data_IF_289460868859
#
_entry.id   IF_289460868859
#
_cell.length_a   1.000
_cell.length_b   1.000
_cell.length_c   1.000
_cell.angle_alpha   90.00
_cell.angle_beta   90.00
_cell.angle_gamma   90.00
#
_symmetry.space_group_name_H-M   'P 1'
#
loop_
_entity.id
_entity.type
_entity.pdbx_description
1 polymer ?
#
# COMPACT_ATOMS: atom_id res chain seq x y z
N UNK A 1 -20.20 -8.77 -3.11
CA UNK A 1 -20.63 -7.55 -3.24
C UNK A 1 -21.06 -6.58 -5.15
N UNK A 2 -21.84 -5.52 -4.80
CA UNK A 2 -21.96 -5.11 -5.89
C UNK A 2 -20.65 -4.36 -6.72
N UNK A 3 -20.25 -3.62 -7.68
CA UNK A 3 -19.02 -3.04 -8.15
C UNK A 3 -19.48 -1.75 -7.18
N UNK A 4 -20.33 -0.97 -7.10
CA UNK A 4 -20.53 0.15 -6.41
C UNK A 4 -20.22 -0.21 -4.41
N UNK A 5 -20.39 -1.25 -3.96
CA UNK A 5 -20.36 -1.73 -3.00
C UNK A 5 -18.76 -1.80 -2.47
N UNK A 6 -18.17 -2.36 -3.64
CA UNK A 6 -16.41 -2.57 -3.57
C UNK A 6 -16.02 -0.99 -3.55
N UNK A 7 -16.26 -0.38 -4.47
CA UNK A 7 -15.65 0.71 -4.66
C UNK A 7 -15.73 1.63 -3.22
N UNK A 8 -16.79 2.08 -2.74
CA UNK A 8 -17.41 2.94 -1.48
C UNK A 8 -16.56 1.79 0.07
N UNK A 9 -16.81 0.23 -0.01
CA UNK A 9 -16.26 -0.25 1.09
C UNK A 9 -14.54 -0.14 1.06
N UNK A 10 -13.87 0.26 -0.35
CA UNK A 10 -12.40 -0.05 -0.11
C UNK A 10 -11.56 1.19 0.44
N UNK A 11 -10.70 1.24 1.29
CA UNK A 11 -10.42 1.67 2.40
C UNK A 11 -9.12 1.50 2.70
N UNK A 12 -7.76 2.08 3.16
CA UNK A 12 -6.21 1.81 3.84
C UNK A 12 -6.52 1.00 5.20
N UNK A 13 -6.44 -0.27 5.16
CA UNK A 13 -6.35 -0.33 6.36
C UNK A 13 -5.21 -0.68 7.07
N UNK A 14 -4.99 -0.07 8.35
CA UNK A 14 -3.58 0.08 9.16
C UNK A 14 -3.57 -1.41 10.29
N UNK A 15 -3.90 -1.94 10.69
CA UNK A 15 -4.20 -3.04 10.93
C UNK A 15 -5.11 -4.42 10.29
N UNK A 16 -3.99 -5.20 10.44
CA UNK A 16 -4.58 -6.46 9.79
C UNK A 16 -4.54 -7.73 10.74
N UNK A 17 -5.59 -8.66 10.45
CA UNK A 17 -5.36 -9.99 11.17
C UNK A 17 -4.07 -11.36 10.74
N UNK A 18 -3.28 -11.91 11.18
CA UNK A 18 -2.59 -12.81 10.61
C UNK A 18 -3.26 -14.46 10.35
N UNK A 19 -4.76 -13.96 10.07
CA UNK A 19 -5.35 -14.90 9.28
C UNK A 19 -4.83 -14.56 7.41
N UNK A 20 -4.31 -15.85 6.99
CA UNK A 20 -3.59 -15.95 5.80
C UNK A 20 -5.08 -15.62 4.43
N UNK A 21 -4.30 -15.08 3.60
CA UNK A 21 -5.19 -14.64 1.90
C UNK A 21 -5.22 -16.26 1.44
N UNK A 22 -6.08 -17.14 1.01
CA UNK A 22 -6.26 -18.08 0.31
C UNK A 22 -5.46 -17.68 -0.98
N UNK A 23 -4.83 -18.76 -1.54
CA UNK A 23 -3.68 -19.03 -2.57
C UNK A 23 -5.04 -18.40 -4.31
N UNK A 24 -6.12 -19.18 -4.26
CA UNK A 24 -6.62 -18.72 -5.26
C UNK A 24 -7.79 -17.44 -5.00
N UNK A 25 -7.51 -16.73 -3.81
CA UNK A 25 -8.29 -15.37 -3.67
C UNK A 25 -7.33 -14.66 -4.36
N UNK A 26 -6.10 -14.38 -4.27
CA UNK A 26 -5.23 -13.72 -4.80
C UNK A 26 -4.78 -14.29 -6.47
N UNK A 27 -4.81 -15.61 -6.89
CA UNK A 27 -4.72 -15.38 -8.32
C UNK A 27 -6.24 -15.17 -9.14
N UNK A 28 -7.06 -15.35 -8.84
CA UNK A 28 -8.68 -14.69 -8.88
C UNK A 28 -8.30 -12.85 -9.45
N UNK A 29 -8.00 -12.71 -8.15
CA UNK A 29 -8.32 -10.85 -8.24
C UNK A 29 -6.49 -10.69 -9.05
N UNK A 30 -5.78 -11.44 -9.28
CA UNK A 30 -4.37 -11.18 -10.03
C UNK A 30 -5.44 -10.92 -12.19
N UNK A 31 -5.96 -12.01 -12.03
CA UNK A 31 -6.31 -12.36 -13.31
C UNK A 31 -7.76 -10.94 -13.78
N UNK A 32 -8.46 -10.82 -12.61
CA UNK A 32 -9.07 -9.69 -12.95
C UNK A 32 -8.35 -8.57 -13.29
N UNK A 33 -7.00 -7.93 -12.32
CA UNK A 33 -6.62 -6.72 -12.30
C UNK A 33 -5.65 -6.63 -14.06
N UNK A 34 -5.63 -8.02 -14.12
CA UNK A 34 -5.08 -7.87 -15.97
C UNK A 34 -5.88 -7.17 -17.05
N UNK A 35 -7.16 -6.87 -16.87
CA UNK A 35 -8.20 -6.00 -17.60
C UNK A 35 -7.81 -4.08 -17.62
N UNK A 36 -7.09 -4.01 -16.62
CA UNK A 36 -6.74 -2.85 -16.42
C UNK A 36 -6.11 -2.51 -17.81
N UNK A 37 -6.67 -0.94 -17.85
CA UNK A 37 -5.88 -0.32 -19.55
C UNK A 37 -4.07 -0.14 -19.59
N UNK A 38 -3.95 -0.43 -20.28
CA UNK A 38 -2.19 0.30 -20.17
C UNK A 38 -2.03 0.77 -21.68
N UNK A 39 -1.16 1.94 -21.43
CA UNK A 39 -0.60 2.62 -22.58
C UNK A 39 0.28 1.86 -23.63
N UNK A 40 -0.16 1.19 -24.84
CA UNK A 40 -0.25 0.03 -25.61
C UNK A 40 0.00 -1.05 -25.26
N UNK A 41 -1.19 -1.21 -24.62
CA UNK A 41 -1.38 -2.66 -23.97
C UNK A 41 -0.15 -3.49 -23.91
N UNK A 42 0.96 -2.62 -23.15
CA UNK A 42 2.40 -3.44 -22.72
C UNK A 42 2.17 -3.93 -21.46
N UNK A 43 1.26 -3.67 -20.66
CA UNK A 43 1.02 -3.83 -19.32
C UNK A 43 2.39 -3.94 -18.06
N UNK A 44 2.91 -3.07 -18.29
CA UNK A 44 3.62 -2.35 -17.68
C UNK A 44 4.35 -3.45 -16.09
N UNK A 45 3.35 -3.85 -15.58
CA UNK A 45 3.23 -4.48 -13.95
C UNK A 45 4.30 -5.24 -13.63
N UNK A 46 4.69 -5.40 -12.90
CA UNK A 46 5.22 -6.56 -12.39
C UNK A 46 4.95 -6.68 -11.08
N UNK A 47 4.14 -8.05 -10.82
CA UNK A 47 3.95 -8.14 -9.02
C UNK A 47 5.10 -8.83 -8.72
N UNK A 48 5.12 -8.88 -7.39
CA UNK A 48 5.96 -10.05 -6.61
C UNK A 48 5.33 -10.08 -5.05
N UNK A 49 4.30 -11.11 -4.90
CA UNK A 49 3.69 -11.29 -4.13
C UNK A 49 4.38 -12.30 -2.73
N UNK A 50 4.66 -12.18 -1.95
CA UNK A 50 5.38 -12.29 -0.86
C UNK A 50 4.69 -12.77 0.40
N UNK A 51 4.37 -14.21 1.62
CA UNK A 51 4.28 -14.73 2.13
C UNK A 51 4.83 -15.30 3.19
N UNK A 52 4.43 -15.66 4.25
CA UNK A 52 5.69 -16.62 5.10
C UNK A 52 6.66 -16.51 5.33
N UNK A 53 7.86 -17.16 5.41
CA UNK A 53 9.26 -17.16 5.49
C UNK A 53 10.14 -15.53 4.41
N UNK A 54 9.51 -15.86 3.41
CA UNK A 54 10.17 -14.42 2.27
C UNK A 54 9.25 -13.16 2.93
N UNK A 55 8.90 -13.14 2.94
CA UNK A 55 7.37 -11.79 3.47
C UNK A 55 8.31 -11.41 5.09
N UNK A 56 8.29 -13.01 5.36
CA UNK A 56 9.43 -12.91 6.70
C UNK A 56 10.59 -11.97 7.31
N UNK A 57 11.41 -12.39 5.62
CA UNK A 57 12.79 -11.91 5.73
C UNK A 57 12.56 -10.56 5.10
N UNK A 58 11.62 -10.21 4.32
CA UNK A 58 11.69 -8.78 3.76
C UNK A 58 11.12 -7.74 4.74
N UNK A 59 10.46 -7.83 5.84
CA UNK A 59 9.71 -7.18 7.06
C UNK A 59 10.60 -7.00 7.82
N UNK A 60 11.55 -8.03 8.17
CA UNK A 60 13.14 -7.88 9.14
C UNK A 60 14.20 -6.90 8.23
N UNK A 61 14.67 -6.98 6.93
CA UNK A 61 15.56 -6.51 5.96
C UNK A 61 15.14 -4.75 6.12
N UNK A 62 13.22 -4.61 5.57
CA UNK A 62 12.96 -3.08 5.56
C UNK A 62 12.97 -2.32 6.72
N UNK A 63 12.75 -3.15 7.80
CA UNK A 63 12.18 -2.11 9.09
C UNK A 63 13.92 -2.53 9.38
N UNK A 64 14.98 -2.81 9.73
CA UNK A 64 16.17 -2.41 9.47
C UNK A 64 16.85 -1.23 9.30
N UNK A 65 16.28 -1.25 8.26
CA UNK A 65 16.69 -0.36 6.94
C UNK A 65 16.23 1.12 7.53
N UNK A 66 15.16 1.02 7.69
CA UNK A 66 14.07 1.97 8.07
C UNK A 66 14.35 2.54 9.61
N UNK A 67 15.08 1.66 10.41
CA UNK A 67 15.61 2.02 11.67
C UNK A 67 16.94 2.64 11.63
N UNK A 68 17.50 2.50 10.92
CA UNK A 68 19.11 2.90 10.55
C UNK A 68 19.14 4.50 10.74
N UNK A 69 18.34 5.07 10.11
CA UNK A 69 17.99 6.21 9.85
C UNK A 69 17.22 7.18 11.06
N UNK A 70 17.74 8.54 11.00
CA UNK A 70 16.57 9.06 11.49
C UNK A 70 16.12 10.35 10.25
N UNK A 71 16.93 10.01 9.19
CA UNK A 71 16.20 11.03 7.78
C UNK A 71 15.14 10.45 7.55
N UNK A 72 14.11 10.54 6.85
CA UNK A 72 12.65 10.93 5.98
C UNK A 72 12.77 9.93 5.44
N UNK A 73 12.60 8.37 5.63
CA UNK A 73 12.79 7.10 4.90
C UNK A 73 12.26 7.58 3.59
N UNK A 74 13.26 8.00 2.24
CA UNK A 74 12.94 8.51 0.95
C UNK A 74 11.89 9.44 0.75
N UNK A 75 12.47 11.05 0.51
CA UNK A 75 11.37 12.18 0.25
C UNK A 75 10.08 11.54 -0.60
N UNK A 76 9.08 11.54 -0.09
CA UNK A 76 7.63 11.72 -0.67
C UNK A 76 7.71 13.09 -1.54
N UNK A 77 7.65 12.83 -3.06
CA UNK A 77 8.04 14.23 -3.23
C UNK A 77 7.24 15.29 -2.73
N UNK A 78 7.70 16.87 -2.35
CA UNK A 78 7.51 18.08 -2.01
C UNK A 78 6.21 17.91 -2.38
N UNK A 79 5.35 18.58 -1.66
CA UNK A 79 3.85 18.66 -2.78
C UNK A 79 3.92 20.44 -2.61
N UNK A 80 3.33 20.47 -3.58
CA UNK A 80 2.92 22.31 -4.10
C UNK A 80 2.26 22.87 -2.27
N UNK A 81 2.80 24.26 -2.10
CA UNK A 81 2.88 24.62 -0.71
C UNK A 81 1.01 24.65 -0.21
N UNK A 82 0.43 24.75 -1.50
CA UNK A 82 -1.05 25.12 -0.97
C UNK A 82 -1.85 23.53 -0.96
N UNK A 83 -1.28 22.71 -1.13
CA UNK A 83 -1.68 20.90 -1.34
C UNK A 83 -1.12 20.31 0.15
N UNK A 84 -0.36 21.12 0.95
CA UNK A 84 0.13 20.64 2.18
C UNK A 84 -0.53 20.48 3.54
N UNK A 85 -1.63 21.77 3.59
CA UNK A 85 -2.52 21.75 4.55
C UNK A 85 -3.17 20.41 4.55
N UNK A 86 -3.75 20.04 3.10
CA UNK A 86 -4.67 19.06 3.10
C UNK A 86 -4.14 17.12 3.80
N UNK A 87 -2.62 17.38 3.21
CA UNK A 87 -2.06 16.21 3.70
C UNK A 87 -1.90 16.65 5.41
N UNK A 88 -1.90 17.85 6.14
CA UNK A 88 -1.27 17.69 7.64
C UNK A 88 -2.75 17.44 8.26
N UNK A 89 -3.94 17.68 7.57
CA UNK A 89 -5.03 17.43 7.96
C UNK A 89 -5.65 16.09 7.88
N UNK A 90 -4.78 15.28 7.29
CA UNK A 90 -5.21 13.80 6.71
C UNK A 90 -4.12 13.00 7.97
N UNK A 91 -2.87 13.13 7.95
CA UNK A 91 -1.96 13.11 8.97
C UNK A 91 -2.91 13.43 10.66
N UNK A 92 -3.58 14.25 10.75
CA UNK A 92 -3.67 14.31 11.95
C UNK A 92 -4.98 13.63 12.47
N UNK A 93 -5.64 13.01 11.69
CA UNK A 93 -6.58 12.20 11.81
C UNK A 93 -6.44 10.44 11.60
N UNK A 94 -5.26 10.45 10.77
CA UNK A 94 -4.80 9.08 10.81
C UNK A 94 -3.90 8.72 12.31
N UNK A 95 -2.89 9.76 12.32
CA UNK A 95 -2.54 9.52 13.63
C UNK A 95 -3.09 9.71 15.44
N UNK A 96 -3.45 10.82 15.07
CA UNK A 96 -4.45 11.53 15.92
C UNK A 96 -5.44 10.29 16.18
N UNK A 97 -6.67 10.55 15.71
CA UNK A 97 -7.76 9.77 15.46
C UNK A 97 -7.42 7.80 15.65
N UNK A 98 -6.59 7.80 14.54
CA UNK A 98 -6.72 6.34 14.23
C UNK A 98 -5.72 5.41 15.08
N UNK A 99 -4.44 6.60 15.82
CA UNK A 99 -3.56 5.83 16.40
C UNK A 99 -3.37 5.78 17.87
N UNK A 100 -4.60 6.97 18.04
CA UNK A 100 -4.45 7.56 19.64
C UNK A 100 -3.06 8.23 20.05
N UNK A 101 -2.21 8.62 18.76
CA UNK A 101 -0.76 8.84 18.91
C UNK A 101 -1.40 10.73 19.06
N UNK A 102 -0.53 11.02 20.29
CA UNK A 102 -0.82 12.82 20.29
C UNK A 102 0.15 13.45 19.70
N UNK A 103 -0.13 14.65 19.08
CA UNK A 103 0.93 15.45 17.67
C UNK A 103 2.45 15.44 18.55
N UNK A 104 2.46 15.60 19.70
CA UNK A 104 3.50 15.88 20.48
C UNK A 104 4.37 14.84 20.93
N UNK A 105 3.61 13.73 21.07
CA UNK A 105 4.51 12.39 21.14
C UNK A 105 5.31 11.42 19.97
N UNK A 106 6.58 12.30 19.96
CA UNK A 106 7.54 12.00 19.02
C UNK A 106 7.86 9.98 18.72
N UNK A 107 7.66 9.78 19.90
CA UNK A 107 8.30 8.04 20.25
C UNK A 107 7.25 7.31 19.56
N UNK A 108 6.09 7.65 19.76
CA UNK A 108 5.09 6.75 19.72
C UNK A 108 4.26 7.35 18.05
N UNK A 109 5.00 8.58 17.52
CA UNK A 109 4.43 8.92 15.94
C UNK A 109 5.48 8.20 15.47
N UNK A 110 7.07 7.84 15.64
CA UNK A 110 7.76 7.16 15.25
C UNK A 110 7.67 5.75 15.16
N UNK A 111 7.41 5.05 16.40
CA UNK A 111 6.23 3.70 16.24
C UNK A 111 5.57 3.58 15.29
N UNK A 112 4.53 4.32 14.93
CA UNK A 112 3.16 4.39 13.94
C UNK A 112 4.02 4.32 12.55
N UNK A 113 5.07 5.19 12.24
CA UNK A 113 5.59 5.01 11.10
C UNK A 113 6.32 4.30 10.97
N UNK A 114 7.02 3.39 11.62
CA UNK A 114 7.84 2.34 11.45
C UNK A 114 7.29 1.00 11.10
N UNK A 115 5.50 0.92 12.19
CA UNK A 115 4.43 -0.20 11.62
C UNK A 115 4.31 -0.25 10.37
N UNK A 116 4.38 0.80 9.21
CA UNK A 116 4.73 0.61 7.72
C UNK A 116 5.43 0.05 7.48
N UNK A 117 6.93 0.02 8.18
CA UNK A 117 7.72 -0.71 7.28
C UNK A 117 7.96 -2.05 7.48
N UNK A 118 6.85 -2.56 8.34
CA UNK A 118 6.35 -4.06 8.89
C UNK A 118 5.24 -4.47 8.36
N UNK A 119 4.61 -3.69 7.17
CA UNK A 119 3.51 -3.73 6.64
C UNK A 119 2.43 -4.16 7.36
N UNK A 120 2.28 -3.31 8.50
CA UNK A 120 1.11 -3.22 9.39
C UNK A 120 1.03 -4.68 10.05
N UNK A 121 2.05 -5.29 9.82
CA UNK A 121 1.86 -6.77 10.52
C UNK A 121 0.87 -7.70 9.18
N UNK A 122 0.26 -7.07 8.12
CA UNK A 122 -0.02 -7.76 6.85
C UNK A 122 0.38 -9.21 6.48
N UNK A 123 -0.47 -10.28 6.55
CA UNK A 123 -0.04 -11.93 6.03
C UNK A 123 0.51 -12.17 4.66
N UNK A 124 -0.01 -11.29 3.80
CA UNK A 124 0.87 -10.56 2.65
C UNK A 124 1.29 -9.40 1.89
N UNK A 125 2.25 -9.70 1.32
CA UNK A 125 2.65 -8.44 1.34
C UNK A 125 2.81 -8.41 -1.09
N UNK A 126 2.57 -7.16 -1.77
CA UNK A 126 2.69 -7.12 -3.04
C UNK A 126 4.02 -5.94 -3.27
N UNK A 127 4.76 -6.08 -3.99
CA UNK A 127 5.84 -5.21 -4.61
C UNK A 127 5.73 -4.89 -6.03
N UNK A 128 5.16 -4.10 -6.19
CA UNK A 128 5.30 -3.26 -8.11
C UNK A 128 6.15 -2.50 -8.36
N UNK A 129 6.70 -3.42 -9.48
CA UNK A 129 8.13 -2.76 -10.37
C UNK A 129 7.07 -2.59 -11.95
N UNK A 130 7.92 -1.95 -12.08
CA UNK A 130 7.80 -1.08 -13.05
C UNK A 130 9.15 -1.19 -14.04
N UNK A 131 9.88 -1.00 -15.14
CA UNK A 131 10.47 -1.05 -16.05
C UNK A 131 11.40 0.79 -15.88
N UNK A 132 12.69 0.89 -15.61
CA UNK A 132 12.85 2.30 -14.95
C UNK A 132 12.65 3.20 -16.17
N UNK A 133 12.50 2.74 -17.95
CA UNK A 133 12.68 3.31 -18.63
C UNK A 133 11.54 3.61 -19.44
N UNK A 134 10.50 3.46 -18.73
CA UNK A 134 8.65 3.25 -18.64
C UNK A 134 8.66 5.23 -17.63
N UNK A 135 7.63 5.88 -18.19
CA UNK A 135 7.67 7.32 -18.04
C UNK A 135 6.11 7.23 -17.75
N UNK A 136 5.73 8.50 -17.45
CA UNK A 136 3.98 8.75 -16.76
C UNK A 136 3.44 7.89 -17.31
N UNK A 137 2.68 8.00 -18.66
CA UNK A 137 1.62 7.56 -19.19
C UNK A 137 1.95 5.90 -18.69
N UNK A 138 2.87 5.16 -18.65
CA UNK A 138 3.08 3.47 -18.21
C UNK A 138 2.39 3.93 -16.39
N UNK A 139 3.12 4.95 -15.51
CA UNK A 139 2.96 5.26 -14.05
C UNK A 139 1.02 4.98 -14.09
N UNK A 140 0.24 5.91 -14.74
CA UNK A 140 -0.81 5.86 -14.68
C UNK A 140 -1.59 4.38 -14.93
N UNK A 141 -0.70 3.83 -15.92
CA UNK A 141 -1.14 2.32 -16.56
C UNK A 141 -1.32 1.33 -14.68
N UNK A 142 0.03 1.48 -14.67
CA UNK A 142 0.24 0.71 -12.97
C UNK A 142 -0.72 1.05 -12.09
N UNK A 143 -1.18 2.54 -12.12
CA UNK A 143 -2.10 3.23 -11.15
C UNK A 143 -3.71 2.17 -11.31
N UNK A 144 -3.97 2.46 -12.71
CA UNK A 144 -5.58 1.67 -13.37
C UNK A 144 -5.60 -0.20 -12.32
N UNK A 145 -4.64 -0.56 -13.01
CA UNK A 145 -4.39 -1.77 -12.69
C UNK A 145 -4.32 -2.18 -11.18
N UNK A 146 -3.68 -1.32 -10.41
CA UNK A 146 -3.51 -1.46 -9.03
C UNK A 146 -4.92 -1.17 -8.30
N UNK A 147 -5.99 -0.31 -8.44
CA UNK A 147 -6.82 0.21 -8.41
C UNK A 147 -7.84 -1.07 -9.03
N UNK A 148 -8.19 -1.72 -9.97
CA UNK A 148 -8.55 -2.92 -10.31
C UNK A 148 -8.38 -3.61 -9.37
N UNK A 149 -7.05 -3.82 -8.87
CA UNK A 149 -6.87 -5.03 -8.10
C UNK A 149 -7.33 -4.92 -6.60
N UNK A 150 -7.30 -3.75 -6.21
CA UNK A 150 -7.81 -3.49 -4.76
C UNK A 150 -9.20 -3.48 -4.62
N UNK A 151 -10.06 -3.07 -5.64
CA UNK A 151 -11.39 -3.06 -5.92
C UNK A 151 -12.20 -4.99 -5.99
N UNK A 152 -10.94 -6.09 -6.79
CA UNK A 152 -11.00 -7.42 -6.92
C UNK A 152 -10.74 -7.76 -5.64
N UNK A 153 -9.69 -7.34 -4.91
CA UNK A 153 -9.46 -7.95 -3.03
C UNK A 153 -10.94 -7.84 -2.59
N UNK A 154 -10.86 -6.11 -2.34
CA UNK A 154 -12.26 -5.89 -1.43
C UNK A 154 -13.32 -6.59 -1.94
N UNK A 155 -13.93 -6.56 -3.02
CA UNK A 155 -15.10 -7.60 -3.68
C UNK A 155 -14.76 -8.89 -3.26
N UNK A 156 -13.67 -9.64 -2.91
CA UNK A 156 -13.49 -10.77 -1.92
C UNK A 156 -13.54 -11.18 -0.26
N UNK A 157 -13.99 -9.58 0.50
CA UNK A 157 -13.40 -9.18 2.00
C UNK A 157 -12.29 -9.46 2.14
N UNK A 158 -10.89 -9.11 1.38
CA UNK A 158 -9.38 -8.91 1.67
C UNK A 158 -9.49 -7.08 1.91
N UNK A 159 -9.05 -6.88 2.84
CA UNK A 159 -8.71 -5.48 3.88
C UNK A 159 -6.63 -5.55 3.19
N UNK A 160 -6.77 -4.20 2.63
CA UNK A 160 -5.61 -4.01 2.35
C UNK A 160 -5.54 -2.19 2.28
N UNK A 161 -3.65 -1.79 2.23
CA UNK A 161 -3.22 -0.78 2.22
C UNK A 161 -2.42 -0.63 1.12
N UNK A 162 -2.21 0.42 0.08
CA UNK A 162 -1.30 0.95 -0.43
C UNK A 162 -0.55 2.30 0.29
N UNK A 163 1.04 1.72 -0.92
CA UNK A 163 1.91 2.84 -0.20
C UNK A 163 2.74 3.17 -0.99
#
# INVERSE_FOLDING_TARGET
ITLQEAIAARHSSRVFLPKPVPRCVLDEALDLARYGPSNTNIQPWRLFVLTGYPLKKLKAAVLAAASATDEPLRAIPPLPAHLEPLRKAFGAQVYGTGFGVEWNDKISRRAAVLRMFGFFDAPVAAVVCVDEELGRPDALSVGMYLQTLLLALTARGVGLSCR
#
